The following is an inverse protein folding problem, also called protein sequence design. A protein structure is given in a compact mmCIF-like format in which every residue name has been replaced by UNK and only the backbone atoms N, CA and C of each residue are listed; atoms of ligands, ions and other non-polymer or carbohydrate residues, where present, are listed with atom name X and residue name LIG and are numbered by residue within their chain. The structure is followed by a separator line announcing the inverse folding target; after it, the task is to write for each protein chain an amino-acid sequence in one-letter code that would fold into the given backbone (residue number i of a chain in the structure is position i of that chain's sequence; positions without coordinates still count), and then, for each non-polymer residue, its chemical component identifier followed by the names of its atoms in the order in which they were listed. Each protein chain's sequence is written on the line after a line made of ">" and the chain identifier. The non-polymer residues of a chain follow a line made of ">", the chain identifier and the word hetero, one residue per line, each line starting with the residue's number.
data_IF_116034418981
#
_entry.id   IF_116034418981
#
_cell.length_a   1.000
_cell.length_b   1.000
_cell.length_c   1.000
_cell.angle_alpha   90.00
_cell.angle_beta   90.00
_cell.angle_gamma   90.00
#
_symmetry.space_group_name_H-M   'P 1'
#
loop_
_entity.id
_entity.type
_entity.pdbx_description
1 polymer ?
#
# COMPACT_ATOMS: atom_id res chain seq x y z
N UNK A 1 -33.27 7.67 1.57
CA UNK A 1 -32.36 7.54 0.27
C UNK A 1 -31.32 7.47 0.70
N UNK A 2 -30.11 6.42 0.46
CA UNK A 2 -28.85 6.79 1.23
C UNK A 2 -27.89 7.38 -0.43
N UNK A 3 -27.37 7.91 -1.03
CA UNK A 3 -26.48 8.57 -1.41
C UNK A 3 -24.96 8.07 -1.58
N UNK A 4 -24.74 7.68 -2.17
CA UNK A 4 -22.80 7.48 -2.33
C UNK A 4 -22.37 7.95 -3.69
N UNK A 5 -21.89 9.21 -3.60
CA UNK A 5 -20.64 9.33 -4.50
C UNK A 5 -19.63 8.84 -4.51
N UNK A 6 -19.48 7.82 -5.35
CA UNK A 6 -18.16 7.01 -6.46
C UNK A 6 -17.82 7.55 -7.41
N UNK A 7 -16.85 8.50 -7.48
CA UNK A 7 -16.25 8.84 -9.12
C UNK A 7 -16.60 7.34 -10.07
N UNK A 8 -16.77 7.41 -11.14
CA UNK A 8 -16.77 6.46 -12.11
C UNK A 8 -16.00 5.74 -12.79
N UNK A 9 -15.18 5.44 -11.82
CA UNK A 9 -13.60 4.55 -12.07
C UNK A 9 -13.84 4.05 -10.72
N UNK A 10 -13.95 3.00 -9.87
CA UNK A 10 -13.42 2.77 -8.81
C UNK A 10 -11.68 2.88 -8.89
N UNK A 11 -11.12 3.27 -7.69
CA UNK A 11 -9.60 3.65 -7.92
C UNK A 11 -8.91 2.48 -7.51
N UNK A 12 -9.66 1.39 -7.22
CA UNK A 12 -8.44 0.23 -7.01
C UNK A 12 -8.82 -0.67 -7.96
N UNK A 13 -9.88 -0.70 -8.89
CA UNK A 13 -10.00 -1.58 -10.06
C UNK A 13 -9.35 -1.25 -11.34
N UNK A 14 -9.64 0.80 -11.48
CA UNK A 14 -9.25 1.51 -13.00
C UNK A 14 -7.89 2.00 -12.73
N UNK A 15 -7.33 2.18 -11.41
CA UNK A 15 -6.37 3.36 -11.20
C UNK A 15 -4.99 3.38 -10.10
N UNK A 16 -5.32 2.14 -9.30
CA UNK A 16 -4.48 1.71 -8.51
C UNK A 16 -4.09 -0.17 -8.32
N UNK A 17 -4.19 -0.44 -7.06
CA UNK A 17 -4.35 -1.97 -6.86
C UNK A 17 -4.00 -3.20 -7.97
N UNK A 18 -5.56 -3.47 -8.60
CA UNK A 18 -5.39 -4.38 -9.82
C UNK A 18 -4.47 -4.13 -10.99
N UNK A 19 -4.94 -3.05 -11.65
CA UNK A 19 -3.58 -2.94 -12.91
C UNK A 19 -2.28 -2.66 -12.33
N UNK A 20 -1.96 -2.22 -11.03
CA UNK A 20 -0.35 -2.58 -10.66
C UNK A 20 -0.11 -4.04 -10.43
N UNK A 21 -0.87 -4.94 -9.42
CA UNK A 21 -0.52 -5.87 -9.37
C UNK A 21 -0.55 -6.98 -10.43
N UNK A 22 -1.29 -6.68 -11.32
CA UNK A 22 -1.41 -7.44 -12.59
C UNK A 22 -0.32 -7.08 -13.53
N UNK A 23 0.34 -5.94 -13.95
CA UNK A 23 1.54 -5.72 -14.27
C UNK A 23 2.81 -6.27 -13.40
N UNK A 24 2.44 -6.21 -12.02
CA UNK A 24 3.90 -6.74 -11.39
C UNK A 24 3.87 -7.88 -11.77
N UNK A 25 2.84 -8.56 -11.27
CA UNK A 25 2.78 -10.15 -11.53
C UNK A 25 3.55 -10.55 -12.90
N UNK A 26 2.92 -9.90 -14.05
CA UNK A 26 3.45 -10.43 -15.43
C UNK A 26 4.54 -9.61 -15.60
N UNK A 27 5.33 -8.78 -14.97
CA UNK A 27 7.22 -8.47 -15.33
C UNK A 27 7.61 -9.60 -14.51
N UNK A 28 6.94 -10.31 -13.02
CA UNK A 28 7.96 -11.18 -12.69
C UNK A 28 7.76 -12.72 -13.64
N UNK A 29 6.77 -13.11 -14.17
CA UNK A 29 6.60 -13.94 -14.95
C UNK A 29 6.67 -13.76 -16.36
N UNK A 30 7.82 -12.74 -16.81
CA UNK A 30 8.32 -12.99 -17.75
C UNK A 30 7.58 -12.58 -19.02
N UNK A 31 6.31 -12.03 -18.94
CA UNK A 31 5.31 -11.33 -19.98
C UNK A 31 6.05 -10.25 -21.10
N UNK A 32 6.26 -10.09 -22.00
CA UNK A 32 6.64 -9.04 -22.46
C UNK A 32 5.45 -7.81 -21.85
N UNK A 33 6.27 -6.43 -22.34
CA UNK A 33 4.83 -5.88 -21.88
C UNK A 33 3.84 -4.90 -21.91
N UNK A 34 3.85 -5.58 -23.70
CA UNK A 34 2.90 -5.32 -24.62
C UNK A 34 1.57 -6.36 -24.12
N UNK A 35 1.73 -7.67 -23.78
CA UNK A 35 0.62 -8.55 -23.39
C UNK A 35 0.70 -8.20 -22.00
N UNK A 36 1.64 -7.59 -20.88
CA UNK A 36 0.60 -7.56 -20.12
C UNK A 36 -0.11 -6.15 -19.52
N UNK A 37 0.34 -5.39 -20.57
CA UNK A 37 -0.87 -4.03 -20.75
C UNK A 37 -1.90 -4.72 -21.74
N UNK A 38 -2.18 -5.78 -22.82
CA UNK A 38 -3.28 -5.81 -23.19
C UNK A 38 -4.08 -7.19 -21.99
N UNK A 39 -3.45 -7.78 -21.33
CA UNK A 39 -4.29 -8.50 -19.96
C UNK A 39 -4.69 -7.50 -18.83
N UNK A 40 -3.99 -6.80 -19.21
CA UNK A 40 -4.68 -5.19 -17.19
C UNK A 40 -5.92 -4.90 -17.82
N UNK A 41 -5.44 -4.94 -19.25
CA UNK A 41 -6.72 -3.84 -19.68
C UNK A 41 -8.17 -4.65 -19.76
N UNK A 42 -8.18 -5.91 -19.56
CA UNK A 42 -8.93 -7.25 -19.83
C UNK A 42 -9.64 -7.52 -18.58
N UNK A 43 -8.78 -7.42 -17.46
CA UNK A 43 -8.79 -7.59 -16.08
C UNK A 43 -9.68 -6.63 -15.74
N UNK A 44 -9.12 -5.38 -15.54
CA UNK A 44 -9.54 -4.07 -15.65
C UNK A 44 -11.44 -4.40 -16.17
N UNK A 45 -11.23 -4.37 -16.98
CA UNK A 45 -12.92 -4.25 -18.08
C UNK A 45 -13.60 -5.19 -17.75
N UNK A 46 -13.28 -6.53 -17.39
CA UNK A 46 -13.94 -7.44 -16.81
C UNK A 46 -14.62 -7.55 -14.99
N UNK A 47 -13.40 -6.80 -14.37
CA UNK A 47 -14.08 -6.48 -13.00
C UNK A 47 -14.82 -5.05 -13.26
N UNK A 48 -14.82 -4.51 -14.14
CA UNK A 48 -15.77 -3.13 -13.53
C UNK A 48 -17.03 -3.16 -14.45
N UNK A 49 -17.25 -4.32 -15.64
CA UNK A 49 -18.48 -4.80 -16.25
C UNK A 49 -19.01 -5.33 -14.74
N UNK A 50 -18.71 -6.35 -14.44
CA UNK A 50 -19.08 -7.16 -13.44
C UNK A 50 -19.29 -6.45 -11.81
N UNK A 51 -18.96 -5.37 -11.81
CA UNK A 51 -19.10 -4.51 -10.34
C UNK A 51 -20.85 -3.25 -10.84
N UNK A 52 -20.05 -2.76 -12.28
CA UNK A 52 -21.42 -2.46 -12.94
C UNK A 52 -22.78 -2.81 -12.76
N UNK A 53 -22.69 -4.31 -13.31
CA UNK A 53 -24.28 -4.97 -13.42
C UNK A 53 -24.34 -5.77 -12.24
N UNK A 54 -23.22 -5.58 -11.39
CA UNK A 54 -23.97 -6.04 -9.80
C UNK A 54 -24.70 -4.64 -9.13
N UNK A 55 -24.45 -3.49 -9.47
CA UNK A 55 -25.38 -2.58 -9.02
C UNK A 55 -26.72 -2.17 -9.54
N UNK A 56 -26.71 -2.06 -11.37
CA UNK A 56 -27.41 -1.82 -11.86
C UNK A 56 -28.61 -2.54 -11.98
N UNK A 57 -28.40 -3.63 -11.73
CA UNK A 57 -29.32 -5.14 -11.90
C UNK A 57 -29.96 -4.66 -10.65
N UNK A 58 -30.14 -3.95 -9.55
CA UNK A 58 -30.77 -4.08 -8.47
C UNK A 58 -32.07 -2.85 -8.62
N UNK A 59 -33.27 -3.42 -7.90
CA UNK A 59 -34.65 -2.25 -8.14
C UNK A 59 -34.38 -1.20 -7.53
N UNK A 60 -33.57 -1.17 -6.08
CA UNK A 60 -33.56 -0.27 -5.80
C UNK A 60 -31.86 0.53 -5.83
N UNK A 61 -31.15 -0.02 -6.78
CA UNK A 61 -29.93 1.04 -6.85
C UNK A 61 -30.18 2.05 -8.38
N UNK A 62 -30.21 2.97 -8.21
CA UNK A 62 -29.94 4.21 -9.34
C UNK A 62 -28.90 4.23 -9.35
N UNK A 63 -27.80 4.34 -10.52
CA UNK A 63 -26.82 4.17 -10.89
C UNK A 63 -25.75 5.74 -12.18
N UNK A 64 -26.04 6.69 -11.49
CA UNK A 64 -25.65 7.82 -12.30
C UNK A 64 -24.64 8.63 -12.25
N UNK A 65 -24.41 8.08 -13.99
CA UNK A 65 -22.91 9.02 -14.81
C UNK A 65 -23.21 10.33 -14.79
N UNK A 66 -22.27 11.14 -13.32
CA UNK A 66 -22.44 12.32 -13.51
C UNK A 66 -22.21 12.70 -12.55
N UNK A 67 -21.39 13.99 -12.68
CA UNK A 67 -20.43 15.02 -11.53
C UNK A 67 -21.47 15.43 -10.52
N UNK A 68 -20.91 15.26 -8.78
CA UNK A 68 -22.09 15.53 -8.17
C UNK A 68 -21.25 16.97 -7.49
N UNK A 69 -22.11 17.89 -6.86
CA UNK A 69 -21.58 19.11 -6.84
C UNK A 69 -22.94 19.69 -5.60
N UNK A 70 -22.36 19.64 -4.48
CA UNK A 70 -23.38 20.40 -3.26
C UNK A 70 -23.61 21.42 -3.55
N UNK A 71 -24.62 21.68 -3.53
CA UNK A 71 -25.46 23.46 -3.53
C UNK A 71 -25.74 23.91 -1.92
N UNK A 72 -26.14 22.88 -0.95
CA UNK A 72 -26.03 23.09 0.82
C UNK A 72 -25.72 21.90 1.12
N UNK A 73 -25.91 21.81 2.76
CA UNK A 73 -25.86 20.88 3.01
C UNK A 73 -27.02 19.55 2.62
N UNK A 74 -28.14 19.84 2.46
CA UNK A 74 -29.01 18.78 1.87
C UNK A 74 -29.40 18.52 0.19
N UNK A 75 -28.77 19.59 -0.76
CA UNK A 75 -28.94 19.50 -1.96
C UNK A 75 -27.66 19.06 -2.47
N UNK A 76 -27.63 18.24 -3.95
CA UNK A 76 -26.60 18.14 -5.19
C UNK A 76 -27.33 18.41 -5.89
N UNK A 77 -26.57 19.52 -7.07
CA UNK A 77 -26.62 18.80 -8.77
C UNK A 77 -25.90 18.05 -9.04
N UNK A 78 -26.13 17.27 -10.16
CA UNK A 78 -25.27 16.40 -10.98
C UNK A 78 -25.14 17.01 -12.25
N UNK A 79 -24.27 16.89 -12.88
CA UNK A 79 -23.48 17.51 -13.40
C UNK A 79 -22.89 16.68 -14.84
N UNK A 80 -23.53 17.16 -16.47
CA UNK A 80 -22.93 16.54 -17.02
C UNK A 80 -21.12 16.79 -17.34
N UNK A 81 -20.50 16.22 -18.75
CA UNK A 81 -19.20 16.39 -18.83
C UNK A 81 -18.55 17.86 -19.43
N UNK A 82 -19.48 18.59 -19.53
CA UNK A 82 -19.91 19.46 -20.34
C UNK A 82 -20.20 20.64 -19.11
N UNK A 83 -20.57 20.57 -17.44
CA UNK A 83 -20.94 21.21 -16.41
C UNK A 83 -22.62 21.71 -16.47
N UNK A 84 -23.26 21.03 -17.52
CA UNK A 84 -24.33 21.50 -17.71
C UNK A 84 -25.59 20.48 -16.61
N UNK A 85 -26.25 21.12 -15.70
CA UNK A 85 -26.90 20.73 -14.68
C UNK A 85 -27.91 19.57 -15.43
N UNK A 86 -28.20 18.70 -15.07
CA UNK A 86 -29.30 17.39 -15.19
C UNK A 86 -29.79 17.35 -14.16
N UNK A 87 -29.73 17.40 -13.32
CA UNK A 87 -30.81 16.84 -12.16
C UNK A 87 -30.78 17.60 -10.82
N UNK A 88 -31.53 17.59 -10.11
CA UNK A 88 -30.66 18.02 -8.90
C UNK A 88 -31.31 17.62 -7.51
N UNK A 89 -30.72 16.77 -6.54
CA UNK A 89 -31.48 15.62 -5.67
C UNK A 89 -31.03 15.58 -4.61
N UNK A 90 -31.46 15.25 -3.34
CA UNK A 90 -31.77 15.05 -1.68
C UNK A 90 -31.62 13.91 -1.19
N UNK A 91 -30.79 13.64 -0.37
CA UNK A 91 -31.00 12.38 0.43
C UNK A 91 -31.01 12.72 1.67
N UNK A 92 -31.40 11.69 2.37
CA UNK A 92 -31.33 11.07 3.97
C UNK A 92 -29.91 11.32 4.57
N UNK A 93 -29.40 10.45 4.10
CA UNK A 93 -27.87 10.21 4.17
C UNK A 93 -27.09 10.48 3.20
N UNK A 94 -25.67 10.83 2.81
CA UNK A 94 -24.67 10.97 1.93
C UNK A 94 -23.50 10.50 2.30
N UNK A 95 -23.04 9.95 1.36
CA UNK A 95 -21.14 9.33 1.80
C UNK A 95 -20.64 9.65 0.75
N UNK A 96 -19.43 10.59 1.24
CA UNK A 96 -18.68 10.91 0.03
C UNK A 96 -17.49 9.85 0.53
N UNK A 97 -17.27 9.21 -1.04
CA UNK A 97 -16.03 8.20 -1.31
C UNK A 97 -15.78 8.70 -2.47
N UNK A 98 -14.87 9.73 -2.50
CA UNK A 98 -14.36 10.06 -3.82
C UNK A 98 -12.75 9.96 -4.10
N UNK A 99 -12.42 9.55 -2.91
CA UNK A 99 -11.47 8.59 -3.15
C UNK A 99 -9.90 9.80 -2.80
N UNK A 100 -8.83 9.52 -3.12
CA UNK A 100 -7.78 10.62 -3.54
C UNK A 100 -7.17 10.84 -5.03
N UNK A 101 -6.58 11.90 -5.36
CA UNK A 101 -6.11 12.30 -6.36
C UNK A 101 -4.48 12.31 -6.26
N UNK A 102 -3.74 12.59 -7.00
CA UNK A 102 -1.95 12.19 -7.47
C UNK A 102 -1.87 13.76 -6.85
N UNK A 103 -0.71 14.41 -5.93
CA UNK A 103 -0.34 15.21 -5.93
C UNK A 103 0.75 15.66 -6.77
N UNK A 104 0.13 16.44 -7.49
CA UNK A 104 0.78 17.44 -8.92
C UNK A 104 1.81 18.46 -7.95
N UNK A 105 3.22 18.57 -8.16
CA UNK A 105 3.67 19.57 -7.16
C UNK A 105 3.89 20.78 -8.18
N UNK A 106 4.17 22.36 -7.60
CA UNK A 106 4.04 22.71 -8.30
C UNK A 106 6.25 23.40 -8.94
N UNK A 107 5.96 22.83 -9.92
CA UNK A 107 7.27 22.93 -10.54
C UNK A 107 7.86 23.56 -11.73
N UNK A 108 8.46 23.82 -12.11
CA UNK A 108 9.17 25.12 -13.13
C UNK A 108 8.67 23.64 -14.53
N UNK A 109 8.02 24.27 -15.23
CA UNK A 109 8.25 23.79 -17.14
C UNK A 109 7.34 22.41 -16.60
N UNK A 110 6.38 22.01 -15.54
CA UNK A 110 5.63 20.79 -15.52
C UNK A 110 4.25 20.95 -16.47
N UNK A 111 4.01 22.19 -16.44
CA UNK A 111 2.63 21.85 -17.66
C UNK A 111 2.82 21.90 -18.77
N UNK A 112 4.50 21.86 -19.16
CA UNK A 112 4.87 22.75 -20.70
C UNK A 112 5.82 21.23 -21.15
N UNK A 113 6.28 20.58 -20.33
CA UNK A 113 7.06 18.96 -20.18
C UNK A 113 6.41 17.87 -20.97
N UNK A 114 6.70 17.07 -21.65
CA UNK A 114 6.16 16.45 -22.44
C UNK A 114 6.65 15.10 -21.56
N UNK A 115 5.24 13.97 -21.51
CA UNK A 115 5.97 12.67 -21.23
C UNK A 115 5.46 12.60 -19.60
N UNK A 116 4.77 13.54 -18.79
CA UNK A 116 4.90 13.57 -17.48
C UNK A 116 3.69 13.28 -17.31
N UNK A 117 3.93 12.21 -16.18
CA UNK A 117 2.24 11.43 -15.45
C UNK A 117 2.49 10.91 -14.59
N UNK A 118 1.18 10.90 -13.47
CA UNK A 118 1.03 10.39 -12.35
C UNK A 118 1.26 9.13 -12.60
N UNK A 119 0.64 8.23 -11.30
CA UNK A 119 0.47 7.18 -11.69
C UNK A 119 -0.44 6.48 -12.53
N UNK A 120 -1.32 7.40 -12.64
CA UNK A 120 -3.00 7.16 -13.75
C UNK A 120 -2.48 6.89 -14.89
N UNK A 121 -1.65 8.07 -15.06
CA UNK A 121 -1.54 8.75 -16.76
C UNK A 121 -0.77 7.40 -16.76
N UNK A 122 0.70 6.83 -15.96
CA UNK A 122 1.67 5.68 -16.58
C UNK A 122 0.81 5.01 -16.94
N UNK A 123 -0.08 3.94 -16.39
CA UNK A 123 -0.57 2.97 -16.22
C UNK A 123 -1.37 2.70 -17.70
N UNK A 124 -1.70 3.82 -17.95
CA UNK A 124 -2.23 3.82 -19.48
C UNK A 124 -1.31 4.23 -20.46
N UNK A 125 -0.34 4.28 -21.13
CA UNK A 125 0.60 4.61 -21.93
C UNK A 125 0.53 2.92 -22.45
N UNK A 126 0.95 2.96 -23.61
CA UNK A 126 1.01 1.67 -24.75
C UNK A 126 2.10 1.53 -25.35
N UNK A 127 3.07 2.27 -24.64
CA UNK A 127 4.76 2.07 -25.08
C UNK A 127 5.18 1.44 -24.03
N UNK A 128 6.40 0.86 -24.26
CA UNK A 128 7.42 0.78 -23.05
C UNK A 128 8.41 1.92 -23.22
N UNK A 129 8.36 2.72 -21.67
CA UNK A 129 9.57 3.77 -21.31
C UNK A 129 11.21 2.64 -21.74
N UNK A 130 12.10 3.30 -22.26
CA UNK A 130 13.09 2.89 -22.14
C UNK A 130 14.18 3.52 -21.22
N UNK A 131 13.87 4.80 -20.54
CA UNK A 131 14.20 5.64 -19.84
C UNK A 131 13.49 6.15 -18.74
N UNK A 132 13.07 5.15 -17.64
CA UNK A 132 12.18 6.26 -16.79
C UNK A 132 12.42 6.77 -15.66
N UNK A 133 12.26 8.00 -14.93
CA UNK A 133 12.85 8.58 -14.01
C UNK A 133 11.24 9.12 -12.98
N UNK A 134 11.54 8.44 -11.97
CA UNK A 134 10.30 7.98 -11.13
C UNK A 134 10.80 9.82 -9.88
N UNK A 135 10.14 10.65 -9.71
CA UNK A 135 10.05 11.57 -8.67
C UNK A 135 9.71 11.21 -7.43
N UNK A 136 10.10 10.69 -6.25
CA UNK A 136 9.79 10.47 -5.40
C UNK A 136 10.23 9.24 -4.72
N UNK A 137 10.59 9.06 -3.93
CA UNK A 137 10.92 7.66 -2.90
C UNK A 137 9.79 6.83 -1.91
N UNK A 138 9.05 7.14 -2.12
CA UNK A 138 7.60 6.48 -1.53
C UNK A 138 7.24 5.01 -2.05
N UNK A 139 6.31 4.54 -1.64
CA UNK A 139 5.95 3.11 -1.78
C UNK A 139 5.48 2.95 -3.56
N UNK A 140 4.66 3.69 -3.68
CA UNK A 140 4.19 3.96 -5.37
C UNK A 140 5.17 4.14 -6.01
N UNK A 141 6.33 4.76 -5.93
CA UNK A 141 7.71 5.15 -6.23
C UNK A 141 8.42 3.54 -6.65
N UNK A 142 8.49 2.91 -5.19
CA UNK A 142 8.99 1.60 -5.24
C UNK A 142 8.22 0.33 -5.82
N UNK A 143 7.29 0.32 -5.59
CA UNK A 143 6.15 -0.42 -6.91
C UNK A 143 6.64 -0.24 -8.45
N UNK A 144 6.38 0.62 -8.82
CA UNK A 144 6.39 1.44 -10.27
C UNK A 144 7.75 0.92 -10.79
N UNK A 145 9.30 1.41 -9.97
CA UNK A 145 10.54 0.60 -9.97
C UNK A 145 10.61 -0.50 -10.24
N UNK A 146 10.24 -1.46 -9.29
CA UNK A 146 10.55 -2.68 -9.29
C UNK A 146 9.69 -3.56 -10.62
N UNK A 147 8.25 -2.72 -11.01
CA UNK A 147 7.28 -3.14 -12.23
C UNK A 147 7.97 -2.71 -13.38
N UNK A 148 8.68 -1.49 -13.73
CA UNK A 148 9.10 -1.73 -14.94
C UNK A 148 10.42 -1.97 -15.37
N UNK A 149 11.32 -2.15 -13.88
CA UNK A 149 12.53 -2.64 -13.97
C UNK A 149 12.59 -3.95 -14.66
N UNK A 150 11.64 -4.89 -13.90
CA UNK A 150 11.54 -6.59 -13.98
C UNK A 150 10.66 -6.36 -15.47
N UNK A 151 10.73 -5.38 -16.76
CA UNK A 151 10.38 -5.36 -17.62
C UNK A 151 10.96 -5.13 -18.90
N UNK A 152 12.32 -5.04 -17.92
CA UNK A 152 13.80 -4.37 -18.41
C UNK A 152 14.34 -2.69 -19.14
N UNK A 153 13.08 -1.94 -18.86
CA UNK A 153 12.85 -0.58 -18.22
C UNK A 153 14.21 -0.13 -17.86
N UNK A 154 15.13 1.17 -17.81
CA UNK A 154 16.18 1.70 -17.08
C UNK A 154 15.39 3.22 -16.25
N UNK A 155 15.12 2.17 -14.76
CA UNK A 155 14.29 3.18 -14.35
C UNK A 155 15.53 4.02 -12.89
N UNK A 156 15.64 5.20 -13.03
CA UNK A 156 15.53 6.15 -12.23
C UNK A 156 15.06 6.79 -11.20
N UNK A 157 15.20 6.57 -9.75
CA UNK A 157 14.50 7.15 -8.52
C UNK A 157 14.88 8.63 -8.33
N UNK A 158 14.43 9.50 -7.92
CA UNK A 158 15.03 10.50 -7.56
C UNK A 158 14.09 11.11 -6.27
N UNK A 159 14.94 10.91 -5.19
CA UNK A 159 14.35 11.37 -3.82
C UNK A 159 15.20 12.51 -2.80
N UNK A 160 14.51 13.42 -2.28
CA UNK A 160 14.78 14.53 -1.82
C UNK A 160 15.38 14.67 -0.18
N UNK A 161 14.75 13.54 0.02
CA UNK A 161 15.42 12.89 1.61
C UNK A 161 16.95 12.27 1.26
N UNK A 162 17.25 12.05 2.27
CA UNK A 162 18.39 11.30 2.72
C UNK A 162 18.58 9.95 2.56
N UNK A 163 17.20 9.53 2.30
CA UNK A 163 17.37 7.80 2.49
C UNK A 163 15.40 7.49 1.97
N UNK A 164 15.00 6.27 1.28
CA UNK A 164 14.22 5.82 0.90
C UNK A 164 13.40 5.22 1.96
N UNK A 165 12.24 4.59 2.42
CA UNK A 165 11.34 3.67 2.93
C UNK A 165 12.26 4.18 4.75
N UNK A 166 12.31 5.74 5.02
CA UNK A 166 12.62 5.86 6.28
C UNK A 166 11.32 5.50 7.36
N UNK A 167 10.16 5.15 7.42
CA UNK A 167 9.24 4.57 7.93
C UNK A 167 9.78 3.49 8.74
N UNK A 168 10.30 2.13 7.72
CA UNK A 168 10.63 0.93 7.77
C UNK A 168 11.93 0.62 8.59
N UNK A 169 12.30 -0.86 9.23
CA UNK A 169 13.14 -1.27 9.72
C UNK A 169 14.34 -0.99 8.79
N UNK A 170 15.54 -0.36 9.31
CA UNK A 170 16.69 -0.06 8.19
C UNK A 170 17.46 -1.25 7.70
N UNK A 171 17.15 -2.05 8.31
CA UNK A 171 17.63 -3.48 7.76
C UNK A 171 17.25 -3.96 6.69
N UNK A 172 15.90 -3.98 6.60
CA UNK A 172 14.73 -4.28 5.51
C UNK A 172 14.81 -3.61 4.57
N UNK A 173 15.12 -1.89 4.66
CA UNK A 173 15.36 -0.82 3.86
C UNK A 173 16.46 -0.91 2.73
N UNK A 174 17.60 -1.29 3.86
CA UNK A 174 18.91 -1.44 2.90
C UNK A 174 19.28 -3.15 1.72
N UNK A 175 18.20 -3.89 2.34
CA UNK A 175 18.08 -5.05 1.52
C UNK A 175 17.35 -4.79 0.66
N UNK A 176 15.99 -4.23 0.58
CA UNK A 176 15.08 -3.63 -0.75
C UNK A 176 16.07 -2.79 -1.65
N UNK A 177 16.46 -1.74 -1.06
CA UNK A 177 17.99 -0.76 -1.89
C UNK A 177 18.39 -1.44 -2.84
N UNK A 178 19.00 -2.54 -1.98
CA UNK A 178 20.53 -3.73 -2.98
C UNK A 178 19.72 -3.95 -3.85
N UNK A 179 18.54 -4.80 -3.60
CA UNK A 179 17.63 -5.62 -4.15
C UNK A 179 17.13 -5.07 -6.01
N UNK A 180 16.92 -3.97 -5.60
CA UNK A 180 16.31 -2.86 -6.40
C UNK A 180 17.73 -2.48 -7.45
N UNK A 181 18.46 -1.89 -6.62
CA UNK A 181 20.01 -1.77 -7.72
C UNK A 181 20.21 -2.77 -7.86
N UNK A 182 20.50 -3.89 -7.69
CA UNK A 182 20.88 -5.67 -8.24
C UNK A 182 19.98 -6.01 -9.59
N UNK A 183 18.69 -5.28 -9.87
CA UNK A 183 17.88 -5.07 -10.83
C UNK A 183 17.95 -4.15 -11.58
N UNK A 184 19.10 -3.29 -11.53
CA UNK A 184 19.59 -1.97 -12.28
C UNK A 184 18.43 -0.41 -12.51
N UNK A 185 17.98 -0.64 -10.96
CA UNK A 185 17.49 0.63 -10.46
C UNK A 185 18.56 1.54 -10.35
N UNK A 186 18.85 2.71 -10.46
CA UNK A 186 19.47 3.89 -10.07
C UNK A 186 18.40 4.34 -8.98
N UNK A 187 19.01 4.41 -7.82
CA UNK A 187 18.62 5.55 -6.70
C UNK A 187 18.94 6.43 -6.38
N UNK A 188 19.06 8.23 -6.48
CA UNK A 188 20.11 9.32 -5.96
C UNK A 188 18.96 9.95 -5.39
N UNK A 189 19.52 9.80 -3.81
CA UNK A 189 18.68 10.53 -2.86
C UNK A 189 19.32 12.16 -2.91
N UNK A 190 18.81 12.89 -1.57
CA UNK A 190 19.38 14.31 -1.81
C UNK A 190 19.40 15.15 -3.10
N UNK A 191 18.37 14.32 -3.93
CA UNK A 191 17.96 15.09 -5.40
C UNK A 191 16.53 16.01 -5.58
N UNK A 192 16.98 17.05 -5.84
CA UNK A 192 15.32 17.82 -5.63
C UNK A 192 15.32 18.24 -7.24
N UNK A 193 13.94 17.85 -7.84
CA UNK A 193 14.15 18.61 -8.79
C UNK A 193 13.42 19.85 -9.32
N UNK A 194 13.97 20.49 -9.74
CA UNK A 194 13.92 22.13 -10.35
C UNK A 194 12.92 22.64 -11.10
N UNK A 195 13.01 21.99 -12.10
CA UNK A 195 12.41 22.32 -12.92
C UNK A 195 12.46 21.38 -14.27
N UNK A 196 11.53 21.27 -15.40
CA UNK A 196 11.70 20.69 -16.42
C UNK A 196 11.70 21.29 -17.86
N UNK A 197 12.12 21.08 -18.54
CA UNK A 197 12.52 21.17 -20.03
C UNK A 197 12.30 20.18 -21.10
N UNK A 198 12.01 20.69 -22.59
CA UNK A 198 11.78 19.62 -23.37
C UNK A 198 13.19 19.50 -24.45
N UNK A 199 14.06 18.19 -25.00
CA UNK A 199 15.00 18.24 -25.38
C UNK A 199 14.26 17.28 -26.74
N UNK A 200 13.85 17.47 -28.05
CA UNK A 200 13.44 16.57 -28.47
C UNK A 200 12.28 16.14 -28.36
N UNK A 201 12.39 14.42 -27.93
CA UNK A 201 11.32 13.60 -27.77
C UNK A 201 11.80 12.89 -26.51
N UNK A 202 12.94 14.02 -25.48
CA UNK A 202 13.10 13.39 -24.56
C UNK A 202 12.73 14.84 -23.46
N UNK A 203 12.05 14.22 -22.74
CA UNK A 203 11.92 15.26 -21.11
C UNK A 203 13.47 15.70 -20.18
N UNK A 204 14.10 16.61 -19.97
CA UNK A 204 14.85 17.13 -18.96
C UNK A 204 14.71 17.43 -17.99
N UNK A 205 14.87 16.51 -16.59
CA UNK A 205 14.90 17.20 -15.47
C UNK A 205 16.35 17.86 -15.15
N UNK A 206 15.49 18.92 -14.35
CA UNK A 206 16.98 19.85 -13.74
C UNK A 206 16.69 19.86 -12.29
N UNK A 207 17.95 18.99 -11.55
CA UNK A 207 18.16 18.64 -10.63
C UNK A 207 19.20 19.90 -9.69
N UNK A 208 19.51 19.71 -8.04
CA UNK A 208 20.27 20.46 -7.54
C UNK A 208 21.68 19.52 -7.80
N UNK A 209 21.85 18.45 -8.71
CA UNK A 209 22.60 17.51 -8.96
C UNK A 209 23.42 17.78 -10.56
N UNK A 210 22.23 18.45 -10.94
CA UNK A 210 22.31 18.58 -12.86
C UNK A 210 21.56 18.00 -14.12
N UNK A 211 21.74 17.84 -15.08
CA UNK A 211 20.19 17.83 -15.68
C UNK A 211 20.35 15.65 -15.94
N UNK A 212 19.27 15.07 -15.90
CA UNK A 212 18.67 14.14 -16.19
C UNK A 212 18.11 14.08 -17.46
N UNK A 213 18.08 13.08 -18.51
CA UNK A 213 17.23 12.99 -19.44
C UNK A 213 16.39 12.10 -19.33
N UNK A 214 15.08 11.94 -19.92
CA UNK A 214 14.16 10.81 -19.55
C UNK A 214 12.92 10.94 -20.89
N UNK A 215 12.93 9.23 -21.30
CA UNK A 215 11.93 9.46 -22.46
C UNK A 215 10.08 9.68 -21.77
N UNK A 216 10.33 9.53 -20.35
CA UNK A 216 9.58 9.45 -19.08
C UNK A 216 9.51 9.39 -18.19
N UNK A 217 8.28 10.18 -17.57
CA UNK A 217 8.88 10.89 -16.11
C UNK A 217 7.19 10.62 -14.93
N UNK A 218 7.48 9.40 -13.82
CA UNK A 218 6.30 9.43 -12.92
C UNK A 218 6.61 10.31 -11.97
N UNK A 219 5.79 11.22 -11.60
CA UNK A 219 5.38 12.26 -10.65
C UNK A 219 4.69 11.16 -9.44
N UNK A 220 5.72 10.62 -8.21
CA UNK A 220 5.24 9.63 -7.32
C UNK A 220 5.14 10.33 -5.75
N UNK A 221 4.98 11.94 -6.17
CA UNK A 221 4.98 12.61 -4.58
C UNK A 221 4.09 12.99 -3.87
N UNK A 222 3.39 11.80 -3.78
CA UNK A 222 1.97 11.38 -2.80
C UNK A 222 0.72 11.60 -3.72
N UNK A 223 0.06 11.72 -2.49
CA UNK A 223 -1.40 11.21 -3.16
C UNK A 223 -2.77 12.89 -2.15
N UNK A 224 -3.37 13.56 -2.76
CA UNK A 224 -4.54 14.88 -1.89
C UNK A 224 -5.82 13.92 -2.02
N UNK A 225 -6.27 14.16 -0.45
CA UNK A 225 -8.02 13.73 -0.74
C UNK A 225 -8.62 14.48 -1.78
N UNK A 226 -9.68 13.88 -2.51
CA UNK A 226 -10.22 14.16 -3.91
C UNK A 226 -11.22 15.09 -3.49
N UNK A 227 -11.31 16.50 -3.03
CA UNK A 227 -12.43 17.12 -1.93
C UNK A 227 -12.84 18.51 -3.31
N UNK A 228 -11.68 18.54 -3.94
CA UNK A 228 -11.82 19.90 -4.93
C UNK A 228 -12.93 19.13 -5.88
N UNK A 229 -13.53 20.27 -6.54
CA UNK A 229 -15.00 20.65 -7.19
C UNK A 229 -16.38 20.04 -6.75
N UNK A 230 -16.22 19.62 -5.66
CA UNK A 230 -17.09 19.19 -5.01
C UNK A 230 -18.39 19.76 -4.29
N UNK A 231 -18.30 20.99 -4.14
CA UNK A 231 -18.96 22.40 -3.66
C UNK A 231 -18.93 21.96 -2.50
N UNK A 232 -18.33 21.61 -1.42
CA UNK A 232 -17.98 21.71 -0.04
C UNK A 232 -17.91 23.02 0.34
N UNK A 233 -17.37 24.15 -0.36
CA UNK A 233 -17.54 25.29 0.53
C UNK A 233 -18.92 25.62 0.32
N UNK A 234 -20.30 25.36 0.10
CA UNK A 234 -21.53 25.44 0.57
C UNK A 234 -22.23 24.54 1.05
N UNK A 235 -20.75 23.97 2.12
CA UNK A 235 -21.58 23.47 3.21
C UNK A 235 -20.78 23.70 4.82
N UNK A 236 -21.77 23.08 5.40
CA UNK A 236 -21.06 23.07 7.14
C UNK A 236 -20.18 21.95 7.03
N UNK A 237 -19.38 21.23 6.06
CA UNK A 237 -18.56 20.44 5.66
C UNK A 237 -17.19 20.57 5.80
N UNK A 238 -16.52 20.26 7.10
CA UNK A 238 -15.06 20.98 7.31
C UNK A 238 -14.21 19.96 6.68
N UNK A 239 -13.18 20.84 6.48
CA UNK A 239 -11.96 20.44 5.25
C UNK A 239 -10.88 20.40 6.42
N UNK A 240 -9.98 19.64 6.40
CA UNK A 240 -8.63 19.51 7.54
C UNK A 240 -7.96 20.01 6.60
N UNK A 241 -6.50 20.00 7.24
CA UNK A 241 -5.24 21.05 6.66
C UNK A 241 -4.47 20.23 5.18
N UNK A 242 -4.96 19.13 5.00
CA UNK A 242 -4.54 18.38 3.70
C UNK A 242 -5.65 17.93 3.00
N UNK A 243 -6.45 18.68 3.13
CA UNK A 243 -7.73 18.58 2.34
C UNK A 243 -8.63 17.64 2.34
N UNK A 244 -8.48 17.38 3.68
CA UNK A 244 -9.07 15.80 4.20
C UNK A 244 -10.89 16.06 4.67
N UNK A 245 -12.10 15.46 4.77
CA UNK A 245 -13.10 15.89 4.98
C UNK A 245 -12.86 15.33 6.72
N UNK A 246 -12.80 16.15 7.47
CA UNK A 246 -13.09 15.82 9.23
C UNK A 246 -14.69 15.25 8.81
N UNK A 247 -14.24 13.95 9.97
CA UNK A 247 -14.96 13.35 10.89
C UNK A 247 -14.87 12.26 12.02
N UNK A 248 -15.84 12.06 12.43
CA UNK A 248 -15.88 11.58 14.04
C UNK A 248 -15.51 9.94 14.02
N UNK A 249 -15.28 9.37 14.87
CA UNK A 249 -15.44 7.87 14.51
C UNK A 249 -15.97 6.95 14.29
N UNK A 250 -16.98 7.42 14.01
CA UNK A 250 -18.32 6.85 13.26
C UNK A 250 -18.12 7.19 11.71
N UNK A 251 -17.51 7.80 11.06
CA UNK A 251 -16.94 8.89 9.83
C UNK A 251 -18.35 9.77 9.69
N UNK A 252 -18.83 10.00 10.54
CA UNK A 252 -20.11 11.18 9.80
C UNK A 252 -18.82 12.49 10.41
N UNK A 253 -19.17 13.09 9.19
CA UNK A 253 -18.74 14.59 9.25
C UNK A 253 -19.31 15.48 9.94
N UNK A 254 -18.87 16.88 10.19
CA UNK A 254 -19.55 18.07 11.06
C UNK A 254 -21.46 18.16 10.84
N UNK A 255 -21.78 17.32 9.70
CA UNK A 255 -23.07 17.67 8.87
C UNK A 255 -23.68 15.95 9.28
N UNK A 256 -24.60 16.14 10.59
CA UNK A 256 -25.06 14.42 11.04
C UNK A 256 -25.47 13.49 9.58
N UNK A 257 -25.86 14.29 8.79
CA UNK A 257 -26.25 13.11 7.73
C UNK A 257 -25.41 12.94 6.71
N UNK A 258 -24.09 13.69 6.73
CA UNK A 258 -23.30 13.38 5.91
C UNK A 258 -21.92 12.59 6.03
N UNK A 259 -21.70 11.67 5.32
CA UNK A 259 -20.56 10.80 6.07
C UNK A 259 -19.50 10.50 5.31
N UNK A 260 -17.95 10.33 5.24
CA UNK A 260 -17.18 10.61 4.64
C UNK A 260 -15.75 8.76 4.54
N UNK A 261 -15.82 8.50 3.54
CA UNK A 261 -15.33 7.04 3.76
C UNK A 261 -14.11 6.81 2.51
N UNK A 262 -13.12 6.13 2.88
CA UNK A 262 -12.04 5.68 2.00
C UNK A 262 -10.63 6.83 2.50
N UNK A 263 -10.13 7.14 0.79
CA UNK A 263 -8.86 8.18 1.31
C UNK A 263 -9.67 9.75 0.84
N UNK A 264 -10.71 9.76 0.48
CA UNK A 264 -11.02 11.22 0.69
C UNK A 264 -11.06 12.02 2.65
N UNK A 265 -10.62 11.19 3.41
CA UNK A 265 -11.22 11.52 4.86
C UNK A 265 -9.72 11.38 5.40
N UNK A 266 -8.45 11.27 4.31
CA UNK A 266 -7.23 11.01 4.89
C UNK A 266 -6.95 10.05 5.64
N UNK A 267 -5.68 10.09 5.89
CA UNK A 267 -5.04 8.74 7.18
C UNK A 267 -5.16 7.62 6.12
N UNK A 268 -4.82 6.70 6.55
CA UNK A 268 -4.18 5.21 5.19
C UNK A 268 -5.27 5.32 4.56
N UNK A 269 -4.43 5.02 3.09
CA UNK A 269 -5.01 4.79 1.72
C UNK A 269 -5.31 3.54 1.34
N UNK A 270 -5.49 2.60 2.27
CA UNK A 270 -5.87 1.25 1.65
C UNK A 270 -7.50 1.07 0.86
N UNK A 271 -7.63 -0.13 0.33
CA UNK A 271 -9.03 -0.71 -0.33
C UNK A 271 -9.31 -1.02 0.92
N UNK A 272 -9.09 -1.98 1.47
CA UNK A 272 -9.06 -2.59 2.84
C UNK A 272 -10.03 -2.05 3.83
N UNK A 273 -9.19 -0.31 4.04
CA UNK A 273 -9.90 0.95 4.92
C UNK A 273 -10.69 1.02 4.56
N UNK A 274 -11.29 1.49 3.16
CA UNK A 274 -12.64 2.15 2.72
C UNK A 274 -13.70 0.88 3.01
N UNK A 275 -13.34 -0.60 2.12
CA UNK A 275 -14.29 -1.81 2.89
C UNK A 275 -14.72 -1.38 4.48
N UNK A 276 -13.22 -1.29 5.31
CA UNK A 276 -13.83 -1.14 6.76
C UNK A 276 -14.60 -0.21 7.04
N UNK A 277 -14.36 0.82 6.48
CA UNK A 277 -15.16 2.26 6.81
C UNK A 277 -16.81 2.10 6.07
N UNK A 278 -16.95 1.58 4.98
CA UNK A 278 -18.47 1.00 4.75
C UNK A 278 -18.61 0.35 6.17
N UNK A 279 -18.04 -0.94 6.54
CA UNK A 279 -18.77 -1.71 7.63
C UNK A 279 -18.85 -0.61 9.21
N UNK A 280 -18.26 0.41 9.62
CA UNK A 280 -18.17 1.11 10.50
C UNK A 280 -19.63 2.11 10.34
N UNK A 281 -19.98 2.38 9.15
CA UNK A 281 -21.10 3.25 8.53
C UNK A 281 -22.52 2.91 8.56
N UNK A 282 -22.31 0.76 8.56
CA UNK A 282 -23.34 0.31 8.23
C UNK A 282 -23.98 -0.06 9.81
N UNK A 283 -22.64 -0.23 10.48
CA UNK A 283 -22.91 -0.44 12.32
C UNK A 283 -23.36 0.69 12.75
N UNK A 284 -22.91 1.69 12.50
CA UNK A 284 -23.55 3.59 12.63
C UNK A 284 -25.34 3.32 12.28
N UNK A 285 -25.35 3.43 11.17
CA UNK A 285 -26.63 3.25 10.69
C UNK A 285 -27.39 2.67 10.83
N UNK A 286 -27.46 1.09 11.15
CA UNK A 286 -28.49 -0.01 10.92
C UNK A 286 -28.25 -0.92 11.93
N UNK A 287 -27.20 -0.64 12.38
CA UNK A 287 -26.54 -1.33 14.12
C UNK A 287 -26.71 -0.69 15.17
N UNK A 288 -25.72 -1.38 15.96
CA UNK A 288 -25.48 -0.79 17.48
C UNK A 288 -24.69 0.11 17.40
N UNK A 289 -23.75 0.31 16.12
CA UNK A 289 -22.82 1.67 16.42
C UNK A 289 -22.00 1.19 16.95
N UNK A 290 -21.65 0.14 17.33
CA UNK A 290 -20.24 -0.50 18.24
C UNK A 290 -19.38 -0.62 17.66
N UNK A 291 -19.08 -0.75 16.50
CA UNK A 291 -17.80 -0.46 15.16
C UNK A 291 -17.21 0.83 14.97
N UNK A 292 -16.10 1.17 15.12
CA UNK A 292 -15.76 2.69 15.37
C UNK A 292 -14.21 2.46 14.75
N UNK A 293 -13.86 3.70 13.79
CA UNK A 293 -12.14 3.68 14.19
C UNK A 293 -11.45 3.48 14.81
N UNK A 294 -11.95 3.16 16.21
CA UNK A 294 -10.90 3.13 17.39
C UNK A 294 -10.67 2.04 17.42
N UNK A 295 -11.97 0.88 17.02
CA UNK A 295 -11.70 -0.59 17.51
C UNK A 295 -11.49 -1.40 16.30
N UNK A 296 -10.57 -0.93 15.28
CA UNK A 296 -11.00 -1.39 13.81
C UNK A 296 -9.56 -2.25 13.56
N UNK A 297 -8.66 -2.47 15.15
CA UNK A 297 -7.11 -3.63 15.48
C UNK A 297 -6.12 -3.20 14.57
N UNK A 298 -5.24 -3.67 14.69
CA UNK A 298 -4.00 -3.36 13.87
C UNK A 298 -4.54 -3.55 12.39
N UNK A 299 -3.45 -2.82 11.88
CA UNK A 299 -3.73 -2.60 10.02
C UNK A 299 -2.17 -3.04 9.14
N UNK A 300 -2.28 -4.24 8.81
CA UNK A 300 -1.40 -4.63 8.11
C UNK A 300 -1.37 -3.81 6.50
N UNK A 301 -0.13 -4.09 6.05
CA UNK A 301 -0.13 -3.35 4.83
C UNK A 301 1.02 -3.92 3.97
N UNK A 302 0.84 -4.01 2.53
CA UNK A 302 1.95 -4.81 1.56
C UNK A 302 2.90 -3.62 0.52
N UNK A 303 4.11 -3.42 0.16
CA UNK A 303 4.51 -2.78 -0.92
C UNK A 303 4.68 -3.63 -2.11
N UNK A 304 4.22 -4.02 -3.36
CA UNK A 304 4.43 -4.98 -3.57
C UNK A 304 5.31 -4.63 -4.86
N UNK A 305 6.97 -4.76 -4.38
CA UNK A 305 8.07 -4.63 -4.88
C UNK A 305 8.11 -6.42 -5.26
N UNK A 306 9.52 -6.90 -5.75
CA UNK A 306 9.83 -8.38 -6.21
C UNK A 306 11.06 -8.01 -5.25
N UNK A 307 11.12 -9.24 -4.41
CA UNK A 307 9.53 -10.03 -3.81
C UNK A 307 9.15 -8.81 -2.94
N UNK A 308 7.88 -9.11 -2.31
CA UNK A 308 7.14 -8.22 -1.73
C UNK A 308 7.82 -7.76 -0.35
N UNK A 309 7.17 -6.50 0.69
CA UNK A 309 7.57 -6.09 1.94
C UNK A 309 5.74 -5.88 2.49
N UNK A 310 5.55 -7.13 3.33
CA UNK A 310 4.26 -6.37 4.46
C UNK A 310 4.70 -6.64 5.47
N UNK A 311 4.13 -5.47 6.07
CA UNK A 311 4.30 -5.16 7.91
C UNK A 311 2.57 -4.82 8.12
N UNK A 312 2.84 -5.21 9.65
CA UNK A 312 1.95 -4.87 10.71
C UNK A 312 2.54 -4.65 12.21
N UNK A 313 2.01 -3.57 13.09
CA UNK A 313 2.00 -3.09 13.80
C UNK A 313 3.23 -2.31 14.16
N UNK A 314 4.13 -2.49 15.33
CA UNK A 314 5.37 -1.51 15.65
C UNK A 314 6.66 -1.89 15.26
N UNK A 315 7.43 -1.83 14.91
CA UNK A 315 8.59 -1.50 14.40
C UNK A 315 9.66 -1.67 15.61
N UNK A 316 10.67 -2.15 15.80
CA UNK A 316 11.41 -2.32 17.33
C UNK A 316 12.07 -0.70 18.10
N UNK A 317 12.22 0.19 16.53
CA UNK A 317 12.58 1.77 17.15
C UNK A 317 11.11 2.33 17.88
N UNK A 318 9.98 1.90 17.51
CA UNK A 318 8.32 2.74 17.64
C UNK A 318 8.12 1.98 19.13
N UNK A 319 8.33 0.93 19.04
CA UNK A 319 8.24 0.01 20.35
C UNK A 319 9.05 0.66 21.46
N UNK A 320 10.07 0.84 21.22
CA UNK A 320 11.21 1.23 22.06
C UNK A 320 10.62 2.21 22.91
N UNK A 321 10.66 3.59 21.62
CA UNK A 321 10.08 4.67 21.95
C UNK A 321 8.40 4.96 22.80
N UNK A 322 8.07 3.81 22.92
CA UNK A 322 6.43 3.64 23.52
C UNK A 322 6.89 3.37 24.96
N UNK A 323 8.20 2.90 25.11
CA UNK A 323 8.59 2.09 26.46
C UNK A 323 8.36 0.52 26.82
N UNK A 324 7.83 0.26 26.05
CA UNK A 324 8.15 -1.43 25.50
C UNK A 324 9.65 -2.06 25.98
N UNK A 325 9.52 -3.02 26.91
CA UNK A 325 10.38 -4.20 26.98
C UNK A 325 10.28 -5.17 25.84
N UNK A 326 11.31 -4.87 25.06
CA UNK A 326 10.70 -5.65 23.40
C UNK A 326 11.53 -6.73 23.31
N UNK A 327 11.34 -8.55 22.93
CA UNK A 327 12.67 -9.33 22.09
C UNK A 327 12.06 -8.93 20.61
N UNK A 328 13.36 -8.56 19.99
CA UNK A 328 13.58 -8.56 18.73
C UNK A 328 13.90 -10.07 17.86
N UNK A 329 13.36 -10.21 16.63
CA UNK A 329 13.76 -11.75 16.18
C UNK A 329 13.99 -11.61 14.64
N UNK A 330 14.53 -12.00 14.39
CA UNK A 330 14.89 -12.08 12.51
C UNK A 330 15.40 -13.61 12.08
N UNK A 331 14.51 -13.87 10.44
CA UNK A 331 14.92 -14.70 10.44
C UNK A 331 15.19 -14.27 8.66
N UNK A 332 16.73 -14.65 7.95
CA UNK A 332 16.94 -14.63 6.52
C UNK A 332 15.94 -15.59 5.41
N UNK A 333 15.17 -14.82 4.50
CA UNK A 333 14.67 -15.52 3.64
C UNK A 333 15.71 -17.09 2.91
N UNK A 334 16.84 -16.90 2.98
CA UNK A 334 18.06 -17.94 2.63
C UNK A 334 17.72 -19.35 3.44
N UNK A 335 17.34 -18.98 5.04
CA UNK A 335 17.75 -19.88 5.74
C UNK A 335 16.00 -20.81 6.31
N UNK A 336 15.29 -20.40 5.25
CA UNK A 336 13.89 -20.82 5.55
C UNK A 336 13.70 -22.27 4.14
N UNK A 337 13.38 -23.53 4.18
CA UNK A 337 13.44 -24.50 3.08
C UNK A 337 12.73 -24.24 1.74
N UNK A 338 12.15 -23.77 2.11
CA UNK A 338 11.07 -22.87 1.02
C UNK A 338 11.13 -22.31 -0.14
N UNK A 339 12.89 -21.04 0.21
CA UNK A 339 13.14 -20.29 -0.32
C UNK A 339 13.50 -21.39 -1.97
N UNK A 340 14.16 -22.58 -1.73
CA UNK A 340 15.22 -23.35 -2.46
C UNK A 340 14.10 -23.62 -3.76
N UNK A 341 12.82 -23.61 -3.15
CA UNK A 341 11.24 -24.20 -3.94
C UNK A 341 10.95 -22.94 -5.39
N UNK A 342 10.93 -21.88 -4.21
CA UNK A 342 10.67 -20.69 -4.79
C UNK A 342 12.10 -20.42 -5.43
N UNK A 343 13.05 -20.58 -5.48
CA UNK A 343 13.86 -19.99 -6.07
C UNK A 343 14.27 -18.74 -6.24
N UNK A 344 13.72 -18.12 -4.97
CA UNK A 344 14.35 -17.12 -4.52
C UNK A 344 14.66 -16.83 -3.04
N UNK A 345 16.00 -16.47 -2.58
CA UNK A 345 16.33 -15.67 -1.15
C UNK A 345 16.51 -15.27 -0.75
N UNK A 346 16.16 -14.21 -1.49
CA UNK A 346 16.25 -12.45 -0.95
C UNK A 346 14.87 -12.40 0.13
N UNK A 347 15.17 -11.67 0.78
CA UNK A 347 14.36 -10.81 2.01
C UNK A 347 14.70 -11.44 3.76
N UNK A 348 14.12 -11.05 4.76
CA UNK A 348 14.36 -10.87 5.81
C UNK A 348 13.04 -10.54 6.53
N UNK A 349 12.95 -11.42 7.55
CA UNK A 349 11.48 -11.25 8.14
C UNK A 349 11.77 -11.19 9.72
N UNK A 350 11.35 -10.11 10.33
CA UNK A 350 11.45 -9.27 11.88
C UNK A 350 9.77 -9.57 12.43
N UNK A 351 10.33 -9.89 14.13
CA UNK A 351 9.47 -9.62 14.95
C UNK A 351 9.59 -8.97 16.20
N UNK A 352 8.94 -8.16 16.44
CA UNK A 352 8.56 -7.41 17.80
C UNK A 352 7.71 -7.74 18.71
N UNK A 353 8.47 -8.63 19.73
CA UNK A 353 7.42 -9.24 20.48
C UNK A 353 7.84 -8.09 22.21
N UNK A 354 6.65 -8.30 22.80
CA UNK A 354 6.32 -8.02 24.27
C UNK A 354 7.45 -8.87 24.76
N UNK A 355 8.07 -8.72 25.62
CA UNK A 355 8.86 -9.40 26.90
C UNK A 355 8.03 -10.32 28.39
N UNK A 356 7.12 -9.16 28.42
CA UNK A 356 6.49 -9.15 29.70
C UNK A 356 5.06 -10.33 29.32
N UNK A 357 4.34 -9.56 28.33
CA UNK A 357 2.69 -10.74 28.23
C UNK A 357 3.08 -11.35 26.92
N UNK A 358 4.16 -11.80 26.54
CA UNK A 358 4.36 -12.26 24.96
C UNK A 358 3.45 -12.19 24.02
N UNK A 359 2.96 -11.09 23.95
CA UNK A 359 2.27 -10.38 22.79
C UNK A 359 3.16 -10.00 21.62
N UNK A 360 3.27 -10.46 20.40
CA UNK A 360 3.66 -9.56 19.15
C UNK A 360 2.96 -8.72 19.15
N UNK A 361 3.96 -7.43 19.20
CA UNK A 361 3.95 -5.84 18.72
C UNK A 361 3.53 -5.36 17.66
N UNK A 362 4.58 -6.16 16.59
CA UNK A 362 4.49 -6.17 15.36
C UNK A 362 5.29 -7.27 14.66
N UNK A 363 5.33 -7.33 13.19
CA UNK A 363 6.12 -7.80 11.92
C UNK A 363 6.60 -6.68 11.10
N UNK A 364 7.70 -7.52 10.24
CA UNK A 364 8.10 -6.97 9.23
C UNK A 364 8.59 -8.19 8.69
N UNK A 365 7.60 -8.02 7.24
CA UNK A 365 8.46 -9.69 6.22
C UNK A 365 8.45 -9.47 4.65
N UNK A 366 9.98 -8.79 4.73
CA UNK A 366 10.53 -8.69 3.43
C UNK A 366 10.86 -10.33 2.61
N UNK A 367 9.77 -10.47 1.88
CA UNK A 367 9.99 -11.93 0.65
C UNK A 367 8.93 -12.19 0.22
N UNK A 368 9.14 -13.09 -0.49
CA UNK A 368 7.96 -14.17 -1.44
C UNK A 368 6.81 -14.30 -0.32
N UNK A 369 5.34 -14.29 -0.56
CA UNK A 369 4.04 -14.67 0.23
C UNK A 369 4.30 -13.89 1.48
N UNK A 370 4.93 -12.69 1.49
CA UNK A 370 4.48 -11.81 2.48
C UNK A 370 3.46 -11.01 2.98
N UNK A 371 2.82 -11.30 1.51
CA UNK A 371 1.68 -10.33 1.67
C UNK A 371 0.59 -11.30 2.07
N UNK A 372 0.50 -12.73 2.27
CA UNK A 372 -0.37 -13.49 2.94
C UNK A 372 -0.08 -14.09 4.42
N UNK A 373 1.04 -14.02 4.36
CA UNK A 373 1.45 -14.45 5.82
C UNK A 373 1.57 -13.33 6.80
N UNK A 374 1.44 -12.21 6.26
CA UNK A 374 1.33 -10.95 7.27
C UNK A 374 -0.26 -11.02 7.78
N UNK A 375 -0.96 -11.19 7.26
CA UNK A 375 -2.26 -11.68 7.46
C UNK A 375 -2.81 -12.21 9.08
N UNK A 376 -2.15 -13.52 8.80
CA UNK A 376 -2.03 -14.31 9.94
C UNK A 376 -1.50 -13.99 11.57
N UNK A 377 -0.18 -12.57 11.23
CA UNK A 377 0.31 -12.35 12.53
C UNK A 377 -0.64 -11.15 12.69
N UNK A 378 -1.57 -10.66 11.42
CA UNK A 378 -2.50 -9.45 12.24
C UNK A 378 -3.49 -9.96 13.15
N UNK A 379 -4.00 -11.36 12.75
CA UNK A 379 -4.66 -11.99 13.40
C UNK A 379 -4.52 -12.19 14.68
N UNK A 380 -3.34 -12.94 14.94
CA UNK A 380 -2.98 -12.87 16.08
C UNK A 380 -2.46 -11.73 17.30
N UNK A 381 -2.65 -10.47 16.79
CA UNK A 381 -1.92 -9.69 17.39
C UNK A 381 -3.07 -8.61 17.84
N UNK A 382 -4.54 -9.12 16.72
CA UNK A 382 -5.82 -8.45 16.88
C UNK A 382 -6.40 -9.67 18.16
N UNK A 383 -5.87 -10.77 18.07
CA UNK A 383 -6.34 -11.71 19.60
C UNK A 383 -5.73 -12.27 20.69
N UNK A 384 -4.83 -11.35 20.47
CA UNK A 384 -4.17 -10.45 21.78
C UNK A 384 -3.29 -12.48 22.12
N UNK A 385 -2.49 -13.49 21.12
CA UNK A 385 -2.73 -14.66 20.51
C UNK A 385 -0.85 -14.63 21.22
N UNK A 386 -0.24 -15.18 22.14
CA UNK A 386 0.92 -15.20 22.48
C UNK A 386 2.07 -15.48 21.27
N UNK A 387 3.30 -15.00 20.91
CA UNK A 387 4.05 -15.90 20.27
C UNK A 387 4.26 -16.84 20.10
N UNK A 388 4.38 -17.64 21.43
CA UNK A 388 4.64 -19.07 21.64
C UNK A 388 3.86 -19.97 20.51
N UNK A 389 2.70 -19.30 20.51
CA UNK A 389 1.44 -20.12 19.66
C UNK A 389 1.80 -20.62 18.13
N UNK A 390 2.23 -19.33 17.66
CA UNK A 390 3.01 -19.33 16.61
C UNK A 390 4.20 -20.20 16.16
N UNK A 391 4.85 -19.90 16.99
CA UNK A 391 6.05 -20.81 17.86
C UNK A 391 6.06 -21.97 17.67
N UNK A 392 5.21 -22.59 18.03
CA UNK A 392 4.81 -24.18 18.46
C UNK A 392 3.76 -24.78 17.84
N UNK A 393 3.67 -24.24 16.53
CA UNK A 393 1.90 -24.91 15.97
C UNK A 393 2.71 -25.38 14.48
N UNK A 394 1.86 -26.41 14.47
CA UNK A 394 2.19 -27.08 13.23
C UNK A 394 1.26 -26.40 11.74
N UNK A 395 2.18 -26.25 11.19
CA UNK A 395 2.72 -25.98 9.87
C UNK A 395 2.19 -26.97 8.77
N UNK A 396 1.74 -26.74 7.62
CA UNK A 396 2.55 -27.71 6.26
C UNK A 396 3.65 -27.46 5.77
N UNK A 397 4.33 -28.78 5.78
CA UNK A 397 5.53 -28.54 4.88
C UNK A 397 5.47 -28.87 3.48
N UNK A 398 6.10 -28.54 2.43
CA UNK A 398 7.28 -27.20 2.85
C UNK A 398 6.59 -25.96 2.66
N UNK A 399 6.09 -24.49 3.48
CA UNK A 399 5.57 -23.54 2.80
C UNK A 399 6.34 -22.28 3.96
N UNK A 400 6.14 -21.24 3.20
CA UNK A 400 6.82 -20.09 3.59
C UNK A 400 6.52 -20.09 4.95
N UNK A 401 5.48 -20.32 5.86
CA UNK A 401 4.41 -20.18 6.71
C UNK A 401 5.25 -20.85 7.98
N UNK A 402 5.53 -22.04 7.78
CA UNK A 402 6.61 -22.99 8.52
C UNK A 402 7.57 -22.35 9.31
N UNK A 403 8.08 -20.79 8.57
CA UNK A 403 9.25 -20.10 9.19
C UNK A 403 8.52 -19.19 10.77
N UNK A 404 7.29 -19.26 10.75
CA UNK A 404 7.15 -18.66 12.33
C UNK A 404 7.16 -19.54 13.13
N UNK A 405 7.99 -20.83 13.01
CA UNK A 405 8.16 -21.76 14.24
C UNK A 405 10.14 -20.83 14.23
N UNK A 406 11.01 -21.13 13.32
CA UNK A 406 12.20 -20.00 13.68
C UNK A 406 11.93 -18.80 13.62
N UNK A 407 10.89 -17.66 13.06
CA UNK A 407 11.09 -16.43 13.37
C UNK A 407 10.77 -15.88 14.90
N UNK A 408 9.94 -16.89 15.59
CA UNK A 408 9.16 -16.70 17.25
C UNK A 408 10.09 -17.59 18.08
N UNK A 409 11.31 -18.19 17.41
CA UNK A 409 12.35 -19.13 18.41
C UNK A 409 13.00 -17.93 19.08
N UNK A 410 12.83 -18.39 20.20
CA UNK A 410 14.16 -17.43 21.52
C UNK A 410 15.38 -17.41 21.32
N UNK A 411 16.06 -16.34 21.07
CA UNK A 411 17.48 -16.35 20.78
C UNK A 411 18.42 -17.33 21.81
N UNK A 412 18.97 -18.33 21.18
CA UNK A 412 20.07 -19.46 22.48
C UNK A 412 20.75 -18.85 23.44
N UNK A 413 21.03 -17.39 22.89
CA UNK A 413 21.52 -16.63 23.96
C UNK A 413 20.80 -16.03 25.05
N UNK A 414 19.37 -16.11 25.31
CA UNK A 414 18.57 -16.08 26.72
C UNK A 414 18.67 -17.05 27.49
N UNK A 415 18.86 -18.34 26.85
CA UNK A 415 19.27 -19.55 27.84
C UNK A 415 20.17 -19.69 28.16
N UNK A 416 21.42 -18.78 28.07
CA UNK A 416 22.61 -19.03 28.53
C UNK A 416 23.10 -18.47 29.57
N UNK A 417 22.67 -17.27 29.61
CA UNK A 417 22.25 -16.00 30.91
C UNK A 417 21.09 -16.47 31.94
N UNK A 418 20.38 -17.12 31.58
CA UNK A 418 19.27 -17.91 32.71
C UNK A 418 19.43 -18.90 33.37
N UNK A 419 21.39 -19.47 33.59
CA UNK A 419 21.76 -20.10 34.67
C UNK A 419 21.41 -21.81 34.46
N UNK A 420 20.20 -22.24 33.58
CA UNK A 420 19.45 -23.58 33.43
C UNK A 420 20.23 -24.70 33.33
N UNK A 421 21.21 -24.81 32.73
CA UNK A 421 22.67 -25.73 32.17
C UNK A 421 23.54 -25.62 32.48
N UNK A 422 23.60 -25.84 33.80
CA UNK A 422 25.55 -25.95 34.35
C UNK A 422 25.75 -28.00 33.90
N UNK A 423 26.50 -27.96 33.06
CA UNK A 423 27.28 -29.44 32.94
C UNK A 423 26.29 -30.02 32.12
N UNK A 424 27.27 -30.15 30.25
CA UNK A 424 27.57 -30.97 29.93
C UNK A 424 27.86 -29.89 28.30
N UNK A 425 28.90 -30.46 27.39
CA UNK A 425 29.94 -29.88 26.37
C UNK A 425 28.18 -30.33 25.64
N UNK A 426 27.93 -29.62 24.62
CA UNK A 426 26.61 -29.90 23.57
C UNK A 426 27.66 -29.23 22.15
N UNK A 427 28.24 -30.15 21.06
CA UNK A 427 28.93 -29.60 20.07
C UNK A 427 27.58 -28.99 19.76
N UNK A 428 26.63 -27.98 18.77
CA UNK A 428 25.98 -27.34 18.24
C UNK A 428 25.85 -28.09 16.58
N UNK A 429 25.04 -29.07 16.69
CA UNK A 429 24.57 -29.91 15.56
C UNK A 429 23.52 -29.47 14.97
N UNK A 430 23.02 -28.97 13.59
CA UNK A 430 21.93 -28.39 13.75
C UNK A 430 21.44 -29.12 13.62
N UNK A 431 19.86 -29.14 14.20
CA UNK A 431 18.96 -30.67 14.48
C UNK A 431 18.79 -31.03 12.91
N UNK A 432 18.79 -30.32 11.60
CA UNK A 432 18.99 -30.59 10.65
C UNK A 432 19.11 -31.82 10.05
N UNK A 433 20.59 -32.72 10.56
CA UNK A 433 21.22 -33.94 10.20
C UNK A 433 20.92 -35.03 10.69
N UNK A 434 19.69 -35.31 11.39
CA UNK A 434 19.32 -36.27 12.02
C UNK A 434 18.32 -37.22 11.27
N UNK A 435 17.65 -36.02 10.21
CA UNK A 435 16.31 -36.89 9.56
C UNK A 435 16.97 -37.05 7.80
N UNK A 436 18.28 -38.32 7.59
CA UNK A 436 18.58 -38.80 6.50
C UNK A 436 19.42 -39.44 6.62
N UNK A 437 18.31 -40.84 6.82
CA UNK A 437 18.35 -42.34 6.61
C UNK A 437 17.19 -42.96 6.96
N UNK A 438 16.45 -42.87 6.07
CA UNK A 438 15.12 -44.20 5.79
C UNK A 438 14.12 -43.94 4.84
#
# INVERSE_FOLDING_TARGET
>A
MLLTYVRKYRHLINIGCIPTKTLIHDGIEGSSFKEAITRKKEVVQALNNKNYQGLNSKDNIDVLNYKANFISNEVIELQDNNGTIQETITADKIVINTGSRANIPDIKGIDTAQNIYDSTGLLNIDYQPQELVIIGGGYIALEFASMFANFGTHVTILERGDAIMTNEDQDIANLIVKDLQDKGVTINTNTSTIAFSNNKDQTIIHTNHGEISADTVLLATGRKPNTNHLGLENTDVKIGKQGEVIVNKHLQSTVKHIYAAGDVKGGLQFTYISLDDYRIIKSHLFGDGSRTTENRGAIPYTVFIDPPLSRVGLIASEAKLQGYDILENKVFVSNIPRHKINNDSRGLFKAVINKDTKEILGASLYGKESEELINLIKLAIDQHIPYTVLRDNIYTHPTMTESFNDLFLEPLWSLIISGSYAGESFSCVPLYTLISDH
#
